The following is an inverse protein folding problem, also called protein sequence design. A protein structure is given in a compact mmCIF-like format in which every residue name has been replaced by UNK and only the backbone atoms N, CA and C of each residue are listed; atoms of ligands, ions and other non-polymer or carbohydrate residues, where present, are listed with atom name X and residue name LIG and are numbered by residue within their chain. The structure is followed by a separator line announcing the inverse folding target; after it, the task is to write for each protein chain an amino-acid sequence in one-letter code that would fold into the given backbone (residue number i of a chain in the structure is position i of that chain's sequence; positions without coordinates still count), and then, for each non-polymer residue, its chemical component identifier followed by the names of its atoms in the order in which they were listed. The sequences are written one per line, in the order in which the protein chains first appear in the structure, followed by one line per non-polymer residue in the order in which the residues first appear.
data_IF_406694834752
#
_entry.id   IF_406694834752
#
_cell.length_a   1.000
_cell.length_b   1.000
_cell.length_c   1.000
_cell.angle_alpha   90.00
_cell.angle_beta   90.00
_cell.angle_gamma   90.00
#
_symmetry.space_group_name_H-M   'P 1'
#
loop_
_entity.id
_entity.type
_entity.pdbx_description
1 polymer ?
#
# COMPACT_ATOMS: atom_id res chain seq x y z
N UNK A 1 14.34 -3.09 26.34
CA UNK A 1 13.37 -2.02 27.29
C UNK A 1 12.60 -3.09 27.34
N UNK A 2 11.44 -2.54 27.97
CA UNK A 2 10.09 -3.03 28.04
C UNK A 2 9.81 -2.41 26.83
N UNK A 3 8.48 -2.86 26.08
CA UNK A 3 7.64 -2.76 25.03
C UNK A 3 6.85 -1.33 25.13
N UNK A 4 7.13 -0.02 25.53
CA UNK A 4 5.92 0.55 25.66
C UNK A 4 4.98 0.36 24.88
N UNK A 5 3.55 -0.26 25.70
CA UNK A 5 2.54 -0.48 25.22
C UNK A 5 2.02 0.60 24.34
N UNK A 6 2.28 0.23 23.33
CA UNK A 6 1.36 0.63 21.61
C UNK A 6 -0.04 0.79 22.21
N UNK A 7 -0.29 2.22 22.11
CA UNK A 7 -1.35 3.01 21.90
C UNK A 7 -2.79 2.41 21.30
N UNK A 8 -3.62 2.28 21.80
CA UNK A 8 -4.56 1.55 21.14
C UNK A 8 -5.16 2.75 19.94
N UNK A 9 -4.63 3.85 20.12
CA UNK A 9 -5.09 4.54 19.16
C UNK A 9 -3.90 5.49 18.17
N UNK A 10 -3.50 6.03 16.93
CA UNK A 10 -2.82 7.15 17.10
C UNK A 10 -3.48 7.99 16.04
N UNK A 11 -2.20 8.66 16.00
CA UNK A 11 -2.35 10.50 14.95
C UNK A 11 -1.40 9.63 14.28
N UNK A 12 -1.55 9.93 12.59
CA UNK A 12 -0.50 10.32 11.90
C UNK A 12 -0.87 11.84 10.99
N UNK A 13 0.50 12.79 11.24
CA UNK A 13 -0.14 13.92 10.55
C UNK A 13 1.37 14.23 10.37
N UNK A 14 1.78 15.06 8.77
CA UNK A 14 2.65 15.96 8.62
C UNK A 14 3.80 16.66 9.25
N UNK A 15 4.70 15.99 9.16
CA UNK A 15 5.98 17.32 9.80
C UNK A 15 6.16 18.29 8.78
N UNK A 16 7.45 19.32 8.82
CA UNK A 16 7.90 20.02 7.74
C UNK A 16 8.69 19.19 7.30
N UNK A 17 8.74 18.22 7.47
CA UNK A 17 9.70 16.97 6.52
C UNK A 17 9.22 16.05 5.76
N UNK A 18 9.64 15.64 4.52
CA UNK A 18 8.77 14.50 4.17
C UNK A 18 8.34 13.12 5.23
N UNK A 19 8.20 13.55 6.63
CA UNK A 19 7.88 12.44 7.58
C UNK A 19 7.24 12.88 8.14
N UNK A 20 6.33 11.53 8.90
CA UNK A 20 4.88 11.48 8.99
C UNK A 20 5.40 11.49 10.78
N UNK A 21 4.50 12.10 11.48
CA UNK A 21 4.51 12.07 12.98
C UNK A 21 3.02 11.63 13.55
N UNK A 22 3.90 10.85 14.47
CA UNK A 22 2.84 9.84 15.20
C UNK A 22 3.04 10.52 16.51
N UNK A 23 1.31 10.46 16.96
CA UNK A 23 0.83 10.77 18.25
C UNK A 23 0.27 10.17 18.66
N UNK A 24 0.18 9.41 20.27
CA UNK A 24 -1.14 9.10 20.64
C UNK A 24 -2.22 9.71 21.10
N UNK A 25 -3.51 9.44 21.49
CA UNK A 25 -4.33 10.32 21.61
C UNK A 25 -3.97 11.71 22.95
N UNK A 26 -3.46 11.48 23.35
CA UNK A 26 -3.09 12.89 24.31
C UNK A 26 -2.11 13.73 23.96
N UNK A 27 -1.96 13.59 22.32
CA UNK A 27 -0.86 13.96 21.45
C UNK A 27 0.76 13.96 21.89
N UNK A 28 0.82 12.80 22.63
CA UNK A 28 2.39 12.82 22.69
C UNK A 28 3.02 11.95 21.60
N UNK A 29 4.00 12.66 21.21
CA UNK A 29 5.09 12.24 20.08
C UNK A 29 5.54 10.74 20.92
N UNK A 30 5.16 9.73 19.15
CA UNK A 30 5.61 8.42 19.71
C UNK A 30 6.80 8.06 18.64
N UNK A 31 7.78 6.68 18.84
CA UNK A 31 8.80 6.76 17.99
C UNK A 31 8.79 5.81 17.48
N UNK A 32 7.44 5.90 16.53
CA UNK A 32 6.84 5.02 15.48
C UNK A 32 7.26 5.54 14.35
N UNK A 33 8.05 4.80 13.28
CA UNK A 33 8.76 5.59 12.35
C UNK A 33 10.06 5.76 12.31
N UNK A 34 10.64 5.33 13.49
CA UNK A 34 12.13 6.23 13.51
C UNK A 34 13.49 4.97 13.40
N UNK A 35 12.70 3.74 13.00
CA UNK A 35 13.73 2.71 13.52
C UNK A 35 14.56 2.44 11.98
N UNK A 36 15.57 1.88 11.74
CA UNK A 36 16.43 1.54 10.60
C UNK A 36 15.70 0.20 10.08
N UNK A 37 15.36 -0.51 11.02
CA UNK A 37 14.79 -1.97 10.58
C UNK A 37 13.53 -1.85 10.40
N UNK A 38 12.68 -2.31 8.76
CA UNK A 38 11.38 -2.50 9.11
C UNK A 38 10.48 -2.79 9.86
N UNK A 39 9.18 -2.31 10.15
CA UNK A 39 8.74 -3.00 11.82
C UNK A 39 7.04 -2.89 11.04
N UNK A 40 6.94 -4.16 11.56
CA UNK A 40 5.53 -4.11 11.16
C UNK A 40 4.62 -4.47 12.14
N UNK A 41 3.36 -3.42 12.35
CA UNK A 41 2.80 -3.58 13.84
C UNK A 41 1.15 -3.54 13.40
N UNK A 42 0.06 -4.17 14.10
CA UNK A 42 -0.91 -3.42 14.45
C UNK A 42 -1.38 -2.92 15.31
N UNK A 43 -2.04 -1.56 14.82
CA UNK A 43 -3.25 -0.78 15.82
C UNK A 43 -4.85 -0.44 15.54
N UNK A 44 -5.29 -0.75 16.15
CA UNK A 44 -6.78 -0.79 16.28
C UNK A 44 -7.44 0.37 15.01
N UNK A 45 -6.87 1.66 15.69
CA UNK A 45 -7.51 2.90 15.24
C UNK A 45 -6.55 4.11 14.51
N UNK A 46 -6.36 4.40 13.84
CA UNK A 46 -5.06 4.93 12.86
C UNK A 46 -6.30 6.54 12.45
N UNK A 47 -5.72 7.06 12.86
CA UNK A 47 -6.24 9.04 12.40
C UNK A 47 -5.69 9.45 11.69
N UNK A 48 -5.95 9.59 10.69
CA UNK A 48 -4.47 10.60 9.50
C UNK A 48 -5.21 11.92 8.88
N UNK A 49 -4.15 12.65 8.81
CA UNK A 49 -3.93 13.91 8.41
C UNK A 49 -4.24 13.85 7.27
N UNK A 50 -5.18 14.52 6.61
CA UNK A 50 -5.74 14.42 4.89
C UNK A 50 -4.48 15.02 3.86
N UNK A 51 -3.77 15.65 4.31
CA UNK A 51 -2.30 16.67 4.41
C UNK A 51 -1.38 15.40 3.65
N UNK A 52 -1.06 14.45 4.11
CA UNK A 52 -0.57 13.50 4.15
C UNK A 52 -0.82 12.26 3.51
N UNK A 53 -2.26 12.51 2.78
CA UNK A 53 -2.48 11.09 1.73
C UNK A 53 -2.48 12.16 0.30
N UNK A 54 -3.06 13.48 0.54
CA UNK A 54 -3.63 14.69 -0.29
C UNK A 54 -3.71 16.07 0.22
N UNK A 55 -2.63 16.97 0.05
CA UNK A 55 -2.92 18.28 0.72
C UNK A 55 -3.96 18.91 -0.47
N UNK A 56 -4.24 19.98 -0.15
CA UNK A 56 -5.51 20.32 -0.61
C UNK A 56 -5.32 21.20 -1.77
N UNK A 57 -5.58 20.76 -3.27
CA UNK A 57 -4.93 21.48 -4.31
C UNK A 57 -6.42 22.12 -4.60
N UNK A 58 -5.88 23.42 -5.44
CA UNK A 58 -7.05 24.59 -6.32
C UNK A 58 -6.46 23.93 -7.95
N UNK A 59 -8.55 23.73 -8.08
CA UNK A 59 -8.11 23.43 -9.29
C UNK A 59 -8.12 24.74 -10.37
N UNK A 60 -7.40 24.91 -11.29
CA UNK A 60 -7.81 26.01 -11.88
C UNK A 60 -7.68 25.02 -13.56
N UNK A 61 -8.54 25.68 -14.50
CA UNK A 61 -8.69 25.79 -16.01
C UNK A 61 -8.29 27.02 -16.39
N UNK A 62 -7.51 26.65 -17.42
CA UNK A 62 -7.03 27.92 -18.50
C UNK A 62 -6.69 27.65 -19.56
N UNK A 63 -7.17 28.82 -20.47
CA UNK A 63 -7.07 28.21 -21.92
C UNK A 63 -5.52 28.27 -22.21
N UNK A 64 -5.06 27.98 -23.50
CA UNK A 64 -3.99 27.97 -24.17
C UNK A 64 -3.10 28.80 -23.81
N UNK A 65 -3.31 29.83 -23.81
CA UNK A 65 -2.83 31.44 -24.46
C UNK A 65 -2.10 31.77 -23.14
N UNK A 66 -1.09 32.44 -23.25
CA UNK A 66 -0.67 33.27 -22.36
C UNK A 66 -0.11 31.46 -21.16
N UNK A 67 0.07 30.85 -21.25
CA UNK A 67 0.13 29.48 -20.64
C UNK A 67 0.85 29.38 -19.47
N UNK A 68 2.42 29.99 -19.87
CA UNK A 68 3.63 30.30 -18.91
C UNK A 68 3.17 31.13 -17.84
N UNK A 69 2.33 32.25 -18.31
CA UNK A 69 2.02 33.60 -17.50
C UNK A 69 1.24 33.11 -16.47
N UNK A 70 0.57 32.44 -16.91
CA UNK A 70 -0.87 32.00 -16.25
C UNK A 70 -0.15 31.01 -15.18
N UNK A 71 0.43 30.26 -15.42
CA UNK A 71 1.07 29.09 -14.71
C UNK A 71 1.53 29.84 -13.24
N UNK A 72 2.85 30.64 -14.13
CA UNK A 72 3.70 31.61 -13.38
C UNK A 72 2.76 32.46 -12.01
N UNK A 73 1.69 32.89 -12.73
CA UNK A 73 0.73 33.81 -11.70
C UNK A 73 -0.13 33.03 -10.66
N UNK A 74 -0.39 31.70 -11.20
CA UNK A 74 -0.52 30.59 -10.33
C UNK A 74 0.11 30.21 -9.08
N UNK A 75 1.33 29.81 -9.64
CA UNK A 75 2.59 28.86 -8.95
C UNK A 75 2.87 30.34 -7.86
N UNK A 76 2.81 31.67 -8.05
CA UNK A 76 3.07 32.99 -6.64
C UNK A 76 2.06 33.14 -6.05
N UNK A 77 1.25 32.49 -6.29
CA UNK A 77 -0.22 32.87 -5.20
C UNK A 77 -0.93 31.01 -4.75
N UNK A 78 -0.38 30.17 -5.03
CA UNK A 78 -1.03 28.83 -4.39
C UNK A 78 0.45 27.87 -3.98
N UNK A 79 -0.03 27.08 -2.63
CA UNK A 79 0.94 26.14 -2.24
C UNK A 79 0.70 24.87 -3.14
N UNK A 80 -0.26 24.39 -3.47
CA UNK A 80 -1.15 23.54 -4.11
C UNK A 80 -1.93 23.80 -4.83
N UNK A 81 -1.69 23.66 -6.55
CA UNK A 81 -2.69 23.75 -7.45
C UNK A 81 -2.51 22.69 -8.45
N UNK A 82 -3.74 22.24 -9.39
CA UNK A 82 -3.56 21.70 -10.68
C UNK A 82 -4.29 22.45 -11.24
N UNK A 83 -3.26 22.90 -12.94
CA UNK A 83 -3.62 23.76 -13.67
C UNK A 83 -4.18 22.81 -14.94
N UNK A 84 -5.23 22.84 -15.70
CA UNK A 84 -6.08 22.40 -16.41
C UNK A 84 -6.04 23.46 -17.79
N UNK A 85 -5.09 22.38 -18.79
CA UNK A 85 -4.73 23.12 -19.73
C UNK A 85 -5.13 22.41 -21.00
N UNK A 86 -6.00 23.29 -22.05
CA UNK A 86 -6.11 22.43 -23.61
C UNK A 86 -7.50 22.50 -23.89
N UNK A 87 -8.13 21.18 -24.56
CA UNK A 87 -9.60 21.29 -25.39
C UNK A 87 -10.26 19.63 -24.75
N UNK A 88 -11.64 19.55 -25.19
CA UNK A 88 -12.30 18.65 -24.86
C UNK A 88 -11.65 17.34 -24.66
N UNK A 89 -10.59 16.84 -26.05
CA UNK A 89 -9.91 16.25 -26.27
C UNK A 89 -8.88 15.42 -25.84
N UNK A 90 -8.19 16.44 -25.69
CA UNK A 90 -6.42 16.82 -25.10
C UNK A 90 -6.41 17.67 -23.78
N UNK A 91 -6.43 17.03 -22.94
CA UNK A 91 -5.99 17.82 -21.49
C UNK A 91 -5.20 17.37 -20.79
N UNK A 92 -4.32 18.53 -20.72
CA UNK A 92 -2.91 18.23 -19.87
C UNK A 92 -3.55 19.01 -18.69
N UNK A 93 -2.97 18.08 -17.61
CA UNK A 93 -2.72 18.48 -16.02
C UNK A 93 -1.46 18.92 -15.41
N UNK A 94 -1.34 19.90 -15.06
CA UNK A 94 0.01 20.98 -14.53
C UNK A 94 -0.38 20.76 -13.43
N UNK A 95 1.22 20.63 -12.41
CA UNK A 95 0.76 20.46 -10.35
C UNK A 95 2.22 21.18 -10.34
N UNK A 96 1.45 22.23 -9.50
CA UNK A 96 2.06 22.87 -8.50
C UNK A 96 2.09 22.80 -7.05
N UNK A 97 2.88 22.31 -6.67
CA UNK A 97 3.11 21.60 -5.42
C UNK A 97 4.56 22.54 -4.29
N UNK A 98 4.09 22.92 -2.98
CA UNK A 98 5.18 23.07 -2.41
C UNK A 98 5.51 24.81 -3.02
N UNK A 99 4.27 25.80 -3.96
CA UNK A 99 4.75 26.95 -4.59
C UNK A 99 5.77 26.51 -5.83
N UNK A 100 6.02 25.05 -5.93
CA UNK A 100 6.75 24.43 -7.24
C UNK A 100 5.99 24.26 -8.82
N UNK A 101 6.31 24.57 -9.58
CA UNK A 101 5.89 24.10 -11.43
C UNK A 101 6.51 22.77 -11.29
N UNK A 102 5.83 21.38 -11.59
CA UNK A 102 6.19 19.91 -11.77
C UNK A 102 6.00 20.68 -13.56
N UNK A 103 7.78 20.65 -13.97
CA UNK A 103 7.61 20.55 -15.55
C UNK A 103 7.08 19.83 -16.77
N UNK A 104 6.43 18.59 -15.82
CA UNK A 104 5.72 17.45 -16.52
C UNK A 104 4.56 17.39 -16.55
N UNK A 105 3.42 17.89 -17.60
CA UNK A 105 2.37 17.49 -17.24
C UNK A 105 1.99 16.01 -17.20
N UNK A 106 0.44 16.25 -16.92
CA UNK A 106 0.04 14.58 -17.12
C UNK A 106 -1.27 14.72 -18.14
N UNK A 107 -1.05 13.69 -18.84
CA UNK A 107 -1.99 13.47 -19.45
C UNK A 107 -3.36 12.86 -19.23
N UNK A 108 -4.61 13.21 -19.23
CA UNK A 108 -5.28 12.47 -18.21
C UNK A 108 -6.35 11.52 -18.60
N UNK A 109 -7.30 10.67 -18.76
CA UNK A 109 -7.73 9.68 -18.98
C UNK A 109 -9.06 9.81 -19.63
N UNK A 110 -9.57 9.80 -20.73
CA UNK A 110 -10.65 9.75 -21.04
C UNK A 110 -12.23 9.81 -20.41
N UNK A 111 -11.82 8.55 -19.12
CA UNK A 111 -12.72 8.77 -17.99
C UNK A 111 -12.66 9.89 -17.45
N UNK A 112 -11.24 10.78 -17.02
CA UNK A 112 -11.41 11.56 -15.65
C UNK A 112 -11.99 12.89 -16.66
N UNK A 113 -11.77 12.97 -18.28
CA UNK A 113 -12.12 13.66 -19.34
C UNK A 113 -13.82 14.04 -18.94
N UNK A 114 -14.53 12.87 -19.02
CA UNK A 114 -15.32 13.15 -19.21
C UNK A 114 -15.93 13.74 -17.82
N UNK A 115 -15.85 13.89 -16.54
CA UNK A 115 -15.92 13.84 -15.44
C UNK A 115 -15.85 15.40 -14.83
N UNK A 116 -14.98 15.79 -15.87
CA UNK A 116 -14.40 17.39 -16.32
C UNK A 116 -15.16 18.49 -17.06
N UNK A 117 -16.38 17.71 -17.72
CA UNK A 117 -17.28 18.61 -18.06
C UNK A 117 -18.32 19.16 -17.43
N UNK A 118 -18.46 18.34 -16.32
CA UNK A 118 -19.57 18.87 -14.94
C UNK A 118 -18.77 20.37 -13.96
N UNK A 119 -17.92 20.52 -14.36
CA UNK A 119 -16.86 21.47 -13.64
C UNK A 119 -17.22 22.74 -14.18
N UNK A 120 -17.41 23.80 -13.73
CA UNK A 120 -17.53 25.09 -13.84
C UNK A 120 -16.63 26.22 -13.42
N UNK A 121 -15.27 26.75 -14.41
CA UNK A 121 -14.51 27.67 -13.59
C UNK A 121 -15.32 29.06 -13.58
N UNK A 122 -14.72 29.35 -12.64
CA UNK A 122 -14.88 30.79 -12.18
C UNK A 122 -13.98 32.10 -12.67
N UNK A 123 -14.41 33.41 -11.86
CA UNK A 123 -12.86 34.14 -12.77
C UNK A 123 -11.43 33.62 -12.35
N UNK A 124 -10.76 33.77 -13.64
CA UNK A 124 -9.50 33.53 -13.62
C UNK A 124 -9.39 31.71 -13.98
N UNK A 125 -10.24 31.15 -14.47
CA UNK A 125 -10.72 29.90 -14.81
C UNK A 125 -10.41 28.85 -13.09
N UNK A 126 -10.73 29.65 -11.59
CA UNK A 126 -10.83 28.95 -10.61
C UNK A 126 -11.91 28.22 -10.41
N UNK A 127 -11.83 26.53 -9.78
CA UNK A 127 -12.88 26.06 -9.99
C UNK A 127 -13.19 25.63 -8.75
N UNK A 128 -14.11 26.76 -8.41
CA UNK A 128 -14.18 26.88 -6.92
C UNK A 128 -15.47 26.14 -6.37
N UNK A 129 -15.58 25.94 -4.82
CA UNK A 129 -16.28 25.33 -4.10
C UNK A 129 -18.09 25.94 -3.89
N UNK A 130 -18.03 27.16 -4.65
CA UNK A 130 -19.02 27.85 -4.29
C UNK A 130 -20.12 27.85 -5.99
N UNK A 131 -19.48 27.47 -7.10
CA UNK A 131 -19.93 27.52 -7.98
C UNK A 131 -19.89 25.87 -8.69
N UNK A 132 -19.54 25.52 -7.70
CA UNK A 132 -19.52 23.67 -7.99
C UNK A 132 -19.71 22.69 -6.63
N UNK A 133 -20.45 21.78 -6.99
CA UNK A 133 -20.37 20.79 -5.86
C UNK A 133 -19.08 20.22 -5.11
N UNK A 134 -18.63 20.80 -3.96
CA UNK A 134 -17.76 19.90 -3.11
C UNK A 134 -17.63 19.01 -3.23
N UNK A 135 -18.18 17.90 -2.90
CA UNK A 135 -18.21 16.52 -3.12
C UNK A 135 -17.40 16.05 -4.55
N UNK A 136 -17.95 16.58 -5.36
CA UNK A 136 -17.41 16.23 -7.16
C UNK A 136 -16.53 16.45 -7.05
N UNK A 137 -16.33 18.13 -6.87
CA UNK A 137 -14.76 18.59 -7.16
C UNK A 137 -13.54 18.19 -6.20
N UNK A 138 -13.95 17.54 -5.12
CA UNK A 138 -12.68 16.67 -4.07
C UNK A 138 -12.64 15.47 -4.88
N UNK A 139 -13.69 14.62 -5.21
CA UNK A 139 -13.22 13.39 -5.68
C UNK A 139 -12.71 13.92 -7.30
N UNK A 140 -12.68 14.73 -7.93
CA UNK A 140 -12.34 14.60 -9.46
C UNK A 140 -11.55 15.01 -9.40
N UNK A 141 -10.32 16.16 -8.21
CA UNK A 141 -9.01 16.56 -7.53
C UNK A 141 -8.57 15.16 -7.64
N UNK A 142 -8.93 14.49 -6.60
CA UNK A 142 -8.45 13.23 -6.35
C UNK A 142 -8.40 12.29 -7.48
N UNK A 143 -9.20 12.12 -8.30
CA UNK A 143 -8.74 11.22 -9.79
C UNK A 143 -7.66 11.83 -10.65
N UNK A 144 -7.54 12.88 -10.92
CA UNK A 144 -6.59 13.70 -11.63
C UNK A 144 -5.27 13.33 -10.86
N UNK A 145 -4.99 13.80 -9.56
CA UNK A 145 -4.16 13.19 -8.74
C UNK A 145 -3.41 11.97 -8.71
N UNK A 146 -4.27 10.91 -9.13
CA UNK A 146 -4.23 9.43 -8.81
C UNK A 146 -3.70 8.99 -10.75
N UNK A 147 -4.36 9.87 -11.27
CA UNK A 147 -3.86 9.82 -13.12
C UNK A 147 -2.13 10.10 -12.80
N UNK A 148 -1.92 11.01 -12.56
CA UNK A 148 -0.87 12.25 -11.98
C UNK A 148 -0.02 11.31 -11.52
N UNK A 149 0.06 10.71 -10.45
CA UNK A 149 0.92 10.13 -9.77
C UNK A 149 1.44 10.84 -8.44
N UNK A 150 0.44 11.59 -7.89
CA UNK A 150 0.38 12.60 -7.10
C UNK A 150 -0.34 12.44 -5.85
N UNK A 151 -1.05 11.30 -5.17
CA UNK A 151 -1.49 11.07 -4.80
C UNK A 151 -0.74 10.07 -3.57
N UNK A 152 -0.80 9.74 -2.41
CA UNK A 152 -0.45 9.15 -1.30
C UNK A 152 -1.46 7.52 -1.18
N UNK A 153 -2.52 7.54 -1.48
CA UNK A 153 -3.79 6.69 -1.64
C UNK A 153 -3.49 5.63 -2.34
N UNK A 154 -3.30 4.15 -1.95
CA UNK A 154 -4.09 2.98 -2.49
C UNK A 154 -5.31 2.61 -2.70
N UNK A 155 -5.78 2.01 -4.04
CA UNK A 155 -7.47 1.94 -4.25
C UNK A 155 -7.13 0.55 -4.04
N UNK A 156 -8.49 -0.18 -4.09
CA UNK A 156 -8.73 -1.34 -4.38
C UNK A 156 -8.59 -2.45 -5.96
N UNK A 157 -8.46 -1.23 -6.90
CA UNK A 157 -7.57 -1.71 -8.44
C UNK A 157 -6.28 -1.49 -8.53
N UNK A 158 -5.59 -0.84 -7.27
CA UNK A 158 -4.24 -0.28 -8.30
C UNK A 158 -3.16 -0.33 -7.44
N UNK A 159 -1.86 -0.16 -7.98
CA UNK A 159 -0.81 -0.27 -7.05
C UNK A 159 -0.14 1.16 -6.61
N UNK A 160 0.13 1.35 -5.18
CA UNK A 160 1.05 2.76 -5.22
C UNK A 160 2.06 2.59 -4.61
N UNK A 161 3.01 3.48 -5.09
CA UNK A 161 4.99 3.75 -4.62
C UNK A 161 4.92 4.80 -4.19
N UNK A 162 5.68 5.36 -3.16
CA UNK A 162 5.84 6.27 -1.93
C UNK A 162 6.47 5.96 -0.98
N UNK A 163 7.24 6.98 -0.26
CA UNK A 163 7.63 7.19 1.10
C UNK A 163 6.65 6.98 1.91
N UNK A 164 5.64 7.67 2.26
CA UNK A 164 4.30 7.30 2.55
C UNK A 164 2.85 6.99 1.95
N UNK A 165 1.95 5.52 1.82
CA UNK A 165 1.44 4.96 1.41
C UNK A 165 0.11 4.52 2.23
N UNK A 166 -1.08 5.02 2.03
CA UNK A 166 -2.39 4.90 3.09
C UNK A 166 -2.82 4.03 1.92
N UNK A 167 -4.28 3.01 2.46
CA UNK A 167 -4.99 2.26 1.82
C UNK A 167 -6.33 1.99 2.99
N UNK A 168 -7.34 2.51 2.80
CA UNK A 168 -8.86 2.34 3.68
C UNK A 168 -9.48 1.21 3.26
N UNK A 169 -9.30 0.06 2.20
CA UNK A 169 -10.11 -0.79 1.99
C UNK A 169 -9.01 -1.92 1.65
N UNK A 170 -9.52 -2.99 2.23
CA UNK A 170 -8.93 -4.39 1.99
C UNK A 170 -10.54 -5.28 1.86
N UNK A 171 -11.61 -5.13 1.76
CA UNK A 171 -12.50 -5.60 1.56
C UNK A 171 -12.36 -7.07 0.77
N UNK A 172 -11.83 -7.10 -0.72
CA UNK A 172 -11.92 -8.36 -1.74
C UNK A 172 -10.52 -8.79 -1.71
N UNK A 173 -9.43 -8.22 -0.96
CA UNK A 173 -7.92 -8.53 -1.48
C UNK A 173 -7.08 -8.58 -0.16
N UNK A 174 -5.90 -9.21 -0.69
CA UNK A 174 -4.70 -9.50 0.32
C UNK A 174 -3.78 -8.10 -0.12
N UNK A 175 -3.39 -7.36 0.75
CA UNK A 175 -2.07 -6.64 0.18
C UNK A 175 -0.79 -6.94 -0.10
N UNK A 176 -0.65 -6.89 -0.89
CA UNK A 176 1.16 -6.98 -1.38
C UNK A 176 2.29 -6.10 -1.16
N UNK A 177 2.82 -6.23 0.00
CA UNK A 177 4.03 -4.66 0.33
C UNK A 177 4.86 -5.33 -0.17
N UNK A 178 5.94 -3.93 -1.01
CA UNK A 178 7.44 -4.03 -0.81
C UNK A 178 7.87 -3.08 -0.44
N UNK A 179 8.98 -2.38 0.03
CA UNK A 179 10.06 -1.77 0.00
C UNK A 179 10.94 -2.00 -0.90
N UNK A 180 11.34 -0.55 -1.62
CA UNK A 180 12.04 -0.68 -2.33
C UNK A 180 13.53 -0.64 -1.78
N UNK A 181 14.66 -1.14 -2.53
CA UNK A 181 16.05 -1.16 -1.43
C UNK A 181 17.04 0.20 -2.24
N UNK A 182 16.51 0.95 -3.12
CA UNK A 182 17.26 2.30 -3.77
C UNK A 182 16.87 3.61 -2.96
N UNK A 183 15.86 3.58 -2.83
CA UNK A 183 15.25 4.76 -2.24
C UNK A 183 13.87 4.61 -1.02
N UNK A 184 14.09 3.39 -0.45
CA UNK A 184 13.13 2.86 0.75
C UNK A 184 11.63 3.21 0.53
N UNK A 185 11.18 3.24 -0.42
CA UNK A 185 9.68 3.82 -1.00
C UNK A 185 8.98 2.15 -0.60
N UNK A 186 7.78 2.45 -0.16
CA UNK A 186 6.63 1.49 -0.37
C UNK A 186 6.12 0.91 -1.65
N UNK A 187 5.61 -0.24 -2.08
CA UNK A 187 4.74 -0.39 -3.08
C UNK A 187 4.13 -1.56 -2.37
N UNK A 188 3.24 -1.06 -2.39
CA UNK A 188 1.82 -1.50 -2.13
C UNK A 188 0.83 -1.50 -3.62
N UNK A 189 0.38 -2.89 -3.48
CA UNK A 189 -0.82 -3.19 -4.46
C UNK A 189 -1.88 -4.42 -3.67
N UNK A 190 -3.11 -3.87 -4.31
CA UNK A 190 -4.63 -4.39 -4.33
C UNK A 190 -4.41 -5.50 -4.83
N UNK A 191 -4.02 -7.14 -4.89
CA UNK A 191 -4.27 -8.13 -5.47
C UNK A 191 -5.70 -8.78 -5.47
N UNK A 192 -6.41 -8.40 -6.09
CA UNK A 192 -7.63 -8.78 -6.27
C UNK A 192 -7.86 -10.45 -6.89
N UNK A 193 -6.87 -10.91 -7.56
CA UNK A 193 -7.26 -12.02 -8.35
C UNK A 193 -6.36 -13.03 -7.71
N UNK A 194 -6.49 -14.35 -7.86
CA UNK A 194 -5.95 -15.55 -6.85
C UNK A 194 -4.45 -15.59 -7.74
N UNK A 195 -3.59 -15.00 -9.04
CA UNK A 195 -2.55 -14.99 -9.54
C UNK A 195 -1.57 -13.72 -9.14
N UNK A 196 -0.53 -13.42 -9.45
CA UNK A 196 0.21 -12.59 -9.47
C UNK A 196 0.95 -12.41 -11.13
N UNK A 197 0.45 -11.45 -12.23
CA UNK A 197 0.77 -11.75 -13.77
C UNK A 197 1.38 -10.33 -13.95
N UNK A 198 2.55 -10.38 -15.09
CA UNK A 198 2.91 -8.71 -15.58
C UNK A 198 1.94 -7.98 -16.61
N UNK A 199 1.06 -8.44 -17.17
CA UNK A 199 -0.01 -8.12 -17.99
C UNK A 199 -0.85 -7.42 -17.07
N UNK A 200 -1.41 -7.86 -15.66
CA UNK A 200 -2.76 -7.04 -15.02
C UNK A 200 -2.47 -6.23 -13.83
N UNK A 201 -2.59 -5.89 -12.54
CA UNK A 201 -2.71 -4.62 -12.34
C UNK A 201 -1.26 -4.71 -11.39
N UNK A 202 -1.10 -6.28 -11.26
CA UNK A 202 0.17 -6.42 -10.70
C UNK A 202 1.56 -6.59 -11.26
N UNK A 203 1.57 -5.92 -12.29
CA UNK A 203 2.68 -5.95 -13.26
C UNK A 203 3.44 -4.65 -13.21
N UNK A 204 2.48 -3.29 -12.80
CA UNK A 204 2.96 -1.75 -12.23
C UNK A 204 4.02 -1.93 -10.59
N UNK A 205 3.35 -3.36 -9.85
CA UNK A 205 4.08 -3.50 -8.77
C UNK A 205 5.63 -4.14 -9.25
N UNK A 206 5.58 -5.21 -9.76
CA UNK A 206 6.58 -5.81 -9.90
C UNK A 206 7.50 -4.78 -10.28
N UNK A 207 7.28 -4.35 -11.54
CA UNK A 207 7.94 -3.14 -12.50
C UNK A 207 8.61 -1.96 -11.59
N UNK A 208 7.91 -1.42 -10.46
CA UNK A 208 8.24 -0.58 -9.55
C UNK A 208 9.16 -1.34 -8.49
N UNK A 209 9.67 -2.49 -7.92
CA UNK A 209 10.14 -3.12 -7.23
C UNK A 209 11.33 -3.26 -8.28
N UNK A 210 11.27 -3.79 -9.42
CA UNK A 210 12.76 -4.29 -9.95
C UNK A 210 13.51 -2.70 -10.54
N UNK A 211 12.92 -1.63 -10.73
CA UNK A 211 13.16 -0.59 -10.62
C UNK A 211 13.67 -0.07 -9.27
N UNK A 212 13.34 -0.40 -8.16
CA UNK A 212 13.73 -0.31 -7.07
C UNK A 212 15.08 -0.95 -6.51
N UNK A 213 15.82 -1.68 -7.47
CA UNK A 213 16.77 -2.78 -7.31
C UNK A 213 16.53 -3.80 -6.55
N UNK A 214 14.95 -4.08 -6.78
CA UNK A 214 14.81 -5.09 -5.63
C UNK A 214 13.54 -4.48 -4.40
N UNK A 215 13.49 -5.56 -3.35
CA UNK A 215 13.28 -5.52 -1.97
C UNK A 215 13.85 -6.11 -0.64
N UNK A 216 13.96 -4.78 0.31
CA UNK A 216 14.18 -5.41 1.82
C UNK A 216 13.18 -5.91 2.04
N UNK A 217 11.77 -5.71 2.12
CA UNK A 217 10.86 -6.48 2.23
C UNK A 217 9.94 -6.88 1.06
N UNK A 218 9.25 -7.80 1.09
CA UNK A 218 8.06 -7.77 0.03
C UNK A 218 7.78 -9.44 0.68
N UNK A 219 6.02 -9.29 0.79
CA UNK A 219 5.05 -9.71 1.93
C UNK A 219 3.85 -9.53 1.24
N UNK A 220 3.46 -10.68 1.24
CA UNK A 220 1.59 -10.84 1.25
C UNK A 220 0.84 -10.82 2.50
N UNK A 221 0.40 -9.65 2.90
CA UNK A 221 -0.20 -9.80 4.36
C UNK A 221 -1.62 -10.54 4.45
N UNK A 222 -1.58 -11.51 4.91
CA UNK A 222 -2.96 -12.43 5.00
C UNK A 222 -3.93 -11.92 5.65
N UNK A 223 -5.35 -11.27 4.87
CA UNK A 223 -6.45 -11.11 5.91
C UNK A 223 -7.69 -12.12 6.03
N UNK A 224 -7.92 -12.86 7.04
CA UNK A 224 -9.14 -13.45 7.36
C UNK A 224 -9.89 -12.76 6.70
N UNK A 225 -10.28 -11.61 6.94
CA UNK A 225 -11.47 -10.76 6.23
C UNK A 225 -11.97 -10.95 4.93
N UNK A 226 -11.12 -11.26 4.38
CA UNK A 226 -10.97 -11.91 2.55
C UNK A 226 -11.32 -12.91 2.33
N UNK A 227 -12.12 -13.32 1.71
CA UNK A 227 -13.06 -14.67 1.03
C UNK A 227 -12.29 -15.60 0.59
N UNK A 228 -11.56 -16.46 1.07
CA UNK A 228 -10.39 -17.47 0.49
C UNK A 228 -9.32 -17.25 0.70
N UNK A 229 -8.83 -16.18 1.44
CA UNK A 229 -7.69 -15.72 1.75
C UNK A 229 -6.34 -16.23 1.84
N UNK A 230 -7.28 -17.58 2.88
CA UNK A 230 -5.63 -18.75 3.04
C UNK A 230 -5.56 -19.35 2.00
N UNK A 231 -6.31 -19.43 0.55
CA UNK A 231 -6.07 -19.89 -0.15
C UNK A 231 -5.52 -18.88 -1.17
N UNK A 232 -5.94 -18.18 -1.25
CA UNK A 232 -4.93 -16.79 -2.24
C UNK A 232 -4.08 -16.32 -1.89
N UNK A 233 -3.42 -15.60 -0.62
CA UNK A 233 -2.44 -15.57 -0.42
C UNK A 233 -1.37 -16.54 -0.63
N UNK A 234 -1.26 -17.59 -0.38
CA UNK A 234 -0.17 -18.85 -0.81
C UNK A 234 0.16 -18.59 -2.43
N UNK A 235 -0.89 -18.33 -3.01
CA UNK A 235 -0.67 -17.95 -4.94
C UNK A 235 -0.46 -17.29 -4.68
N UNK A 236 -0.58 -16.08 -4.49
CA UNK A 236 0.79 -14.59 -4.57
C UNK A 236 1.68 -14.68 -4.15
N UNK A 237 2.05 -15.52 -3.11
CA UNK A 237 3.57 -15.05 -2.68
C UNK A 237 3.90 -16.00 -3.88
N UNK A 238 3.73 -17.12 -4.00
CA UNK A 238 4.45 -17.96 -4.86
C UNK A 238 4.57 -17.58 -6.45
N UNK A 239 3.56 -16.72 -6.41
CA UNK A 239 3.67 -15.65 -8.31
C UNK A 239 4.80 -15.10 -8.16
N UNK A 240 4.41 -13.81 -6.75
CA UNK A 240 5.58 -12.71 -7.20
C UNK A 240 7.11 -13.38 -6.97
N UNK A 241 7.27 -14.37 -6.05
CA UNK A 241 8.66 -15.13 -5.56
C UNK A 241 9.04 -15.78 -7.25
N UNK A 242 7.78 -16.12 -8.24
CA UNK A 242 8.57 -16.51 -9.91
C UNK A 242 8.87 -15.45 -10.35
N UNK A 243 7.99 -14.46 -10.30
CA UNK A 243 8.14 -13.12 -11.06
C UNK A 243 9.58 -12.44 -10.92
N UNK A 244 9.90 -12.32 -10.02
CA UNK A 244 10.54 -11.83 -9.44
C UNK A 244 12.31 -12.31 -9.05
N UNK A 245 11.94 -14.07 -9.60
CA UNK A 245 12.87 -15.04 -9.14
C UNK A 245 13.15 -14.87 -7.58
N UNK A 246 12.76 -14.62 -6.40
CA UNK A 246 13.28 -14.15 -5.45
C UNK A 246 12.53 -15.05 -4.35
N UNK A 247 13.69 -15.61 -3.41
CA UNK A 247 13.43 -17.08 -2.52
C UNK A 247 12.42 -15.92 -1.12
N UNK A 248 13.09 -14.24 -1.03
CA UNK A 248 12.95 -13.86 0.07
C UNK A 248 11.02 -12.90 0.17
N UNK A 249 10.36 -13.66 0.15
CA UNK A 249 8.59 -13.39 -0.56
C UNK A 249 8.24 -13.74 1.25
N UNK A 250 7.90 -13.20 1.67
CA UNK A 250 7.31 -13.34 3.01
C UNK A 250 5.48 -13.21 2.85
N UNK A 251 5.12 -14.20 3.80
CA UNK A 251 3.34 -14.02 3.99
C UNK A 251 3.62 -14.22 5.33
N UNK A 252 2.85 -12.72 5.80
CA UNK A 252 2.43 -12.68 7.65
C UNK A 252 0.62 -12.61 7.47
N UNK A 253 0.67 -13.60 8.64
CA UNK A 253 -0.33 -13.90 8.67
C UNK A 253 -1.00 -13.06 9.91
N UNK A 254 -2.38 -12.60 9.57
CA UNK A 254 -2.87 -11.63 10.52
C UNK A 254 -4.39 -12.17 10.99
N UNK A 255 -4.10 -12.91 11.93
CA UNK A 255 -5.45 -13.83 12.31
C UNK A 255 -7.20 -12.92 12.75
N UNK A 256 -6.51 -11.95 13.54
CA UNK A 256 -7.69 -10.93 14.19
C UNK A 256 -8.07 -9.87 12.56
N UNK A 257 -7.77 -10.00 11.44
CA UNK A 257 -8.33 -9.28 10.20
C UNK A 257 -7.77 -7.82 10.65
N UNK A 258 -7.96 -6.85 9.52
CA UNK A 258 -7.78 -5.59 9.25
C UNK A 258 -8.52 -4.77 8.37
N UNK A 259 -8.86 -3.71 7.74
CA UNK A 259 -9.72 -3.17 7.15
C UNK A 259 -8.62 -2.21 6.21
N UNK A 260 -7.38 -1.61 6.65
CA UNK A 260 -6.60 -0.29 6.48
C UNK A 260 -5.38 -1.10 6.64
N UNK A 261 -4.10 -0.05 5.83
CA UNK A 261 -2.54 -0.10 5.96
C UNK A 261 -2.52 1.22 6.00
N UNK A 262 -1.24 1.37 6.73
CA UNK A 262 -0.35 2.88 6.81
C UNK A 262 0.79 2.17 6.04
N UNK A 263 1.75 2.44 5.29
CA UNK A 263 2.85 2.40 5.27
C UNK A 263 3.58 3.88 5.38
N UNK A 264 4.19 4.25 6.23
CA UNK A 264 5.10 5.48 6.79
C UNK A 264 6.74 5.67 6.87
N UNK A 265 7.02 6.75 6.57
CA UNK A 265 8.32 7.32 7.12
C UNK A 265 9.55 5.95 6.10
N UNK A 266 9.09 5.12 5.02
CA UNK A 266 10.06 4.09 4.37
C UNK A 266 9.97 3.39 5.50
N UNK A 267 10.21 3.02 6.39
CA UNK A 267 10.32 1.79 7.20
C UNK A 267 8.83 1.42 8.03
N UNK A 268 7.95 1.79 8.55
CA UNK A 268 7.13 0.93 9.21
C UNK A 268 5.54 0.76 7.93
N UNK A 269 4.83 -0.23 8.66
CA UNK A 269 4.02 -1.00 7.90
C UNK A 269 2.38 -1.08 9.20
N UNK A 270 1.52 -0.62 9.48
CA UNK A 270 0.98 -0.40 9.72
C UNK A 270 -0.59 -0.69 10.07
N UNK A 271 -0.59 -2.60 9.59
CA UNK A 271 -2.43 -2.56 10.09
C UNK A 271 -3.39 -2.00 10.72
N UNK A 272 -4.67 -1.84 10.61
CA UNK A 272 -5.55 -1.37 11.09
C UNK A 272 -6.56 -1.90 10.83
N UNK A 273 -7.99 -1.85 12.05
CA UNK A 273 -9.02 -1.97 11.54
C UNK A 273 -10.36 -1.02 11.31
N UNK A 274 -9.88 0.62 11.69
CA UNK A 274 -10.07 2.03 11.03
C UNK A 274 -9.25 2.97 10.72
N UNK A 275 -9.30 2.79 10.00
CA UNK A 275 -8.69 4.25 9.28
C UNK A 275 -9.36 5.20 8.90
N UNK A 276 -9.25 6.47 9.47
CA UNK A 276 -9.96 7.58 9.24
C UNK A 276 -9.64 8.93 8.93
N UNK A 277 -9.99 9.90 8.41
CA UNK A 277 -8.82 10.87 7.87
C UNK A 277 -9.62 12.33 8.52
N UNK A 278 -8.98 13.25 8.94
CA UNK A 278 -9.52 14.46 9.27
C UNK A 278 -8.61 15.80 8.18
N UNK A 279 -8.81 16.81 8.40
CA UNK A 279 -8.79 17.79 7.75
C UNK A 279 -7.89 18.87 9.02
N UNK A 280 -9.18 19.19 9.84
CA UNK A 280 -9.01 20.35 10.59
C UNK A 280 -9.37 19.42 12.04
N UNK A 281 -8.57 20.65 13.22
CA UNK A 281 -8.63 20.56 14.42
C UNK A 281 -9.70 19.81 15.10
N UNK A 282 -10.75 20.70 14.92
CA UNK A 282 -11.87 20.17 15.44
C UNK A 282 -12.57 19.02 15.12
N UNK A 283 -12.25 18.52 13.51
CA UNK A 283 -12.41 17.04 12.84
C UNK A 283 -11.58 16.10 13.93
N UNK A 284 -10.25 16.39 14.43
CA UNK A 284 -9.33 15.47 14.87
C UNK A 284 -9.84 15.13 16.16
N UNK A 285 -10.35 16.51 16.89
CA UNK A 285 -11.09 16.27 18.49
C UNK A 285 -12.34 15.36 18.33
N UNK A 286 -13.13 15.61 17.31
CA UNK A 286 -14.33 15.14 17.25
C UNK A 286 -14.35 13.59 17.27
N UNK A 287 -13.50 12.89 16.24
CA UNK A 287 -13.10 11.83 16.23
C UNK A 287 -12.22 11.06 17.35
N UNK A 288 -11.47 11.86 17.61
CA UNK A 288 -10.64 11.41 19.22
C UNK A 288 -11.83 10.96 20.09
N UNK A 289 -12.83 11.38 19.88
CA UNK A 289 -13.89 12.07 21.26
C UNK A 289 -14.44 10.55 20.95
N UNK A 290 -15.29 9.96 19.61
CA UNK A 290 -16.64 9.03 18.91
C UNK A 290 -15.25 7.51 19.32
N UNK A 291 -13.80 7.69 19.26
CA UNK A 291 -12.88 7.08 19.37
C UNK A 291 -12.88 6.52 20.69
N UNK A 292 -12.51 7.58 22.15
CA UNK A 292 -12.53 6.95 23.12
C UNK A 292 -13.76 6.40 23.71
N UNK A 293 -15.00 6.91 23.31
CA UNK A 293 -16.47 6.32 23.71
C UNK A 293 -16.84 4.97 22.94
N UNK A 294 -15.77 4.55 21.97
CA UNK A 294 -16.24 3.57 21.52
C UNK A 294 -14.97 2.32 22.19
N UNK A 295 -15.11 1.20 23.31
CA UNK A 295 -14.60 0.65 23.88
C UNK A 295 -14.13 -0.71 22.90
N UNK A 296 -13.09 -0.88 23.00
CA UNK A 296 -12.44 -1.46 21.91
C UNK A 296 -11.38 -2.70 22.89
N UNK A 297 -11.57 -3.72 22.79
CA UNK A 297 -11.20 -4.38 23.40
C UNK A 297 -9.36 -4.61 22.91
N UNK A 298 -9.42 -4.68 21.75
CA UNK A 298 -8.18 -4.80 20.95
C UNK A 298 -6.85 -4.43 21.32
N UNK A 299 -6.01 -4.77 20.91
CA UNK A 299 -4.98 -4.83 21.83
C UNK A 299 -3.81 -4.18 20.34
N UNK A 300 -3.23 -3.46 20.47
CA UNK A 300 -1.91 -3.08 19.99
C UNK A 300 -1.03 -3.48 20.45
N UNK A 301 0.34 -4.26 18.50
CA UNK A 301 1.01 -5.18 18.89
C UNK A 301 1.93 -4.59 17.93
N UNK A 302 3.41 -5.11 18.18
CA UNK A 302 4.43 -5.56 16.93
C UNK A 302 4.19 -6.98 16.61
N UNK A 303 4.95 -6.58 15.05
CA UNK A 303 4.88 -8.35 14.89
C UNK A 303 5.94 -8.57 13.93
N UNK A 304 6.36 -9.48 14.78
CA UNK A 304 7.82 -9.89 14.32
C UNK A 304 8.05 -10.68 13.10
N UNK A 305 8.46 -9.68 12.67
CA UNK A 305 8.86 -10.88 11.32
C UNK A 305 9.94 -12.06 11.32
N UNK A 306 10.33 -11.94 12.18
CA UNK A 306 11.37 -13.38 12.29
C UNK A 306 10.60 -14.33 13.12
N UNK A 307 9.04 -14.14 13.28
CA UNK A 307 8.74 -15.10 13.96
C UNK A 307 7.78 -15.93 13.12
N UNK A 308 8.27 -17.26 13.03
CA UNK A 308 7.39 -18.53 11.88
C UNK A 308 5.96 -18.11 12.35
N UNK A 309 5.05 -18.19 13.44
CA UNK A 309 3.96 -18.09 13.87
C UNK A 309 3.53 -17.03 12.77
N UNK A 310 4.04 -15.75 13.10
CA UNK A 310 3.62 -14.68 12.29
C UNK A 310 3.55 -14.27 11.05
N UNK A 311 4.99 -14.99 10.58
CA UNK A 311 5.37 -15.09 8.87
C UNK A 311 5.76 -16.32 8.10
N UNK A 312 4.63 -16.38 7.53
CA UNK A 312 4.73 -17.85 6.86
C UNK A 312 5.91 -17.71 5.45
N UNK A 313 6.62 -18.98 5.69
CA UNK A 313 8.34 -18.72 4.56
C UNK A 313 7.20 -19.64 3.50
N UNK A 314 8.12 -19.37 2.43
CA UNK A 314 7.17 -19.39 0.81
C UNK A 314 7.44 -21.41 1.04
N UNK A 315 8.41 -21.87 1.76
CA UNK A 315 8.41 -23.73 1.83
C UNK A 315 7.09 -23.89 2.21
N UNK A 316 6.55 -23.50 3.20
CA UNK A 316 4.58 -23.80 3.75
C UNK A 316 4.09 -22.98 2.56
N UNK A 317 4.03 -22.20 1.61
CA UNK A 317 3.39 -21.70 0.92
C UNK A 317 3.22 -22.42 -0.15
N UNK A 318 4.28 -23.25 -0.45
CA UNK A 318 4.84 -24.21 -1.16
C UNK A 318 3.54 -25.64 -1.52
N UNK A 319 3.74 -25.80 -0.19
CA UNK A 319 2.74 -27.01 0.22
C UNK A 319 1.50 -27.02 0.65
N UNK A 320 0.88 -25.20 0.48
CA UNK A 320 -0.07 -25.00 0.76
C UNK A 320 -0.90 -24.99 -0.86
N UNK A 321 0.24 -24.30 -1.68
CA UNK A 321 -0.29 -24.16 -3.14
C UNK A 321 -0.44 -25.73 -3.96
N UNK A 322 0.44 -26.56 -3.74
CA UNK A 322 0.15 -27.98 -3.80
C UNK A 322 -1.05 -28.55 -3.88
N UNK A 323 -1.43 -28.74 -2.32
CA UNK A 323 -2.80 -28.92 -2.00
C UNK A 323 -4.23 -27.95 -2.56
N UNK A 324 -3.96 -27.12 -2.95
CA UNK A 324 -5.22 -26.56 -3.27
C UNK A 324 -5.03 -26.63 -5.34
N UNK A 325 -3.95 -26.82 -5.84
CA UNK A 325 -4.18 -27.49 -6.72
C UNK A 325 -4.30 -28.90 -7.30
N UNK A 326 -3.99 -29.43 -6.29
CA UNK A 326 -4.87 -30.89 -6.20
C UNK A 326 -6.26 -31.06 -5.85
N UNK A 327 -6.45 -30.13 -5.17
CA UNK A 327 -8.34 -30.42 -5.06
C UNK A 327 -8.52 -29.40 -6.14
N UNK A 328 -8.17 -28.25 -6.59
CA UNK A 328 -8.76 -27.91 -7.82
C UNK A 328 -8.57 -28.49 -9.05
N UNK A 329 -7.86 -29.45 -9.50
CA UNK A 329 -7.77 -30.31 -10.68
C UNK A 329 -8.88 -31.23 -10.56
N UNK A 330 -9.03 -31.86 -9.28
CA UNK A 330 -10.01 -32.90 -9.19
C UNK A 330 -11.67 -32.36 -9.19
N UNK A 331 -11.76 -31.34 -8.96
CA UNK A 331 -13.30 -30.44 -8.95
C UNK A 331 -13.13 -30.19 -10.55
N UNK A 332 -12.23 -29.52 -11.15
CA UNK A 332 -12.73 -29.69 -12.69
C UNK A 332 -12.46 -30.63 -13.77
N UNK A 333 -12.28 -31.73 -12.93
CA UNK A 333 -12.04 -32.65 -13.64
C UNK A 333 -10.80 -32.82 -15.27
N UNK A 334 -9.99 -31.77 -14.38
CA UNK A 334 -8.92 -31.64 -15.56
C UNK A 334 -7.87 -32.16 -15.14
N UNK A 335 -6.49 -32.65 -16.46
CA UNK A 335 -5.49 -33.26 -16.64
C UNK A 335 -4.28 -32.75 -15.92
N UNK A 336 -4.22 -30.85 -15.93
CA UNK A 336 -3.16 -30.49 -15.33
C UNK A 336 -4.30 -29.63 -14.46
N UNK A 337 -3.70 -29.40 -12.99
CA UNK A 337 -4.11 -28.34 -12.00
C UNK A 337 -3.68 -26.83 -12.39
N UNK A 338 -4.32 -26.13 -11.88
CA UNK A 338 -4.36 -24.41 -12.89
C UNK A 338 -3.19 -23.76 -12.34
N UNK A 339 -2.32 -23.97 -11.21
CA UNK A 339 -1.07 -23.64 -10.15
C UNK A 339 0.23 -24.43 -10.92
N UNK A 340 -0.14 -25.47 -11.81
CA UNK A 340 1.13 -25.91 -12.08
C UNK A 340 2.62 -25.15 -12.25
N UNK A 341 2.23 -24.35 -12.82
CA UNK A 341 3.42 -22.96 -13.44
C UNK A 341 4.32 -22.90 -12.18
N UNK A 342 3.43 -22.39 -11.41
CA UNK A 342 3.60 -21.95 -9.82
C UNK A 342 4.48 -22.90 -9.24
N UNK A 343 4.07 -23.94 -8.91
CA UNK A 343 4.51 -24.99 -8.27
C UNK A 343 6.28 -25.46 -9.03
N UNK A 344 5.75 -25.94 -10.33
CA UNK A 344 7.37 -25.70 -10.93
C UNK A 344 8.42 -24.71 -10.93
N UNK A 345 7.97 -23.36 -10.82
CA UNK A 345 8.55 -22.75 -11.04
C UNK A 345 9.59 -22.49 -9.52
N UNK A 346 8.75 -22.46 -8.48
CA UNK A 346 8.91 -22.38 -6.85
C UNK A 346 10.40 -23.81 -6.58
N UNK A 347 10.12 -24.91 -7.16
CA UNK A 347 10.78 -26.06 -7.14
C UNK A 347 12.08 -25.43 -8.06
N UNK A 348 11.98 -25.11 -9.16
CA UNK A 348 13.47 -24.62 -9.85
C UNK A 348 14.09 -23.31 -9.24
N UNK A 349 12.97 -22.62 -8.17
CA UNK A 349 13.72 -22.05 -7.63
C UNK A 349 14.70 -22.37 -6.18
N UNK A 350 14.83 -23.94 -6.02
CA UNK A 350 15.10 -24.53 -4.97
C UNK A 350 14.09 -24.21 -3.68
N UNK A 351 13.17 -23.66 -3.68
CA UNK A 351 12.10 -24.18 -2.87
C UNK A 351 11.36 -25.23 -2.47
N UNK A 352 11.22 -25.66 -1.39
CA UNK A 352 11.05 -27.21 -1.26
C UNK A 352 10.05 -27.20 0.12
N UNK A 353 8.88 -28.12 -0.30
CA UNK A 353 7.83 -28.10 0.65
C UNK A 353 8.68 -28.21 2.60
N UNK A 354 8.30 -27.53 3.55
CA UNK A 354 8.38 -27.42 4.78
C UNK A 354 9.05 -28.74 5.16
N UNK A 355 7.94 -29.97 4.89
CA UNK A 355 8.02 -31.31 5.39
C UNK A 355 9.58 -31.95 4.96
N UNK A 356 9.95 -31.76 3.90
CA UNK A 356 11.06 -31.72 3.49
C UNK A 356 12.64 -31.14 3.93
N UNK A 357 12.25 -29.94 4.38
CA UNK A 357 13.16 -28.67 4.68
C UNK A 357 13.43 -29.73 6.25
N UNK A 358 12.34 -29.53 7.21
CA UNK A 358 12.67 -30.54 8.78
C UNK A 358 13.33 -31.63 8.80
N UNK A 359 12.89 -32.56 7.64
CA UNK A 359 13.94 -34.23 7.60
C UNK A 359 15.05 -33.90 6.65
N UNK A 360 15.53 -32.86 6.58
CA UNK A 360 17.00 -32.46 5.85
C UNK A 360 17.70 -32.10 7.04
N UNK A 361 17.45 -31.11 7.89
CA UNK A 361 17.71 -30.20 9.19
C UNK A 361 17.95 -31.53 9.87
N UNK A 362 16.92 -32.16 10.70
CA UNK A 362 17.03 -33.51 11.52
C UNK A 362 18.17 -34.80 11.13
N UNK A 363 18.13 -34.33 9.87
CA UNK A 363 19.17 -35.39 9.45
C UNK A 363 20.52 -34.79 9.60
N UNK A 364 20.78 -33.66 9.32
CA UNK A 364 21.63 -32.87 9.34
C UNK A 364 22.27 -32.65 10.38
N UNK A 365 21.55 -32.45 11.59
CA UNK A 365 21.64 -32.48 13.13
C UNK A 365 21.91 -33.80 13.30
N UNK A 366 21.49 -34.69 12.82
CA UNK A 366 21.50 -36.50 13.39
C UNK A 366 23.28 -36.85 13.22
N UNK A 367 23.40 -36.35 11.87
CA UNK A 367 24.78 -36.57 11.36
C UNK A 367 25.94 -36.12 11.78
N UNK A 368 25.60 -34.81 12.24
CA UNK A 368 26.53 -33.38 13.34
C UNK A 368 26.89 -34.05 14.25
N UNK A 369 25.94 -34.61 15.57
CA UNK A 369 25.41 -35.63 16.37
C UNK A 369 26.41 -36.86 15.98
N UNK A 370 26.67 -37.25 15.06
CA UNK A 370 27.14 -38.59 15.42
C UNK A 370 28.88 -38.05 14.72
N UNK A 371 28.91 -37.65 14.57
CA UNK A 371 30.12 -36.55 14.00
C UNK A 371 31.03 -36.44 14.98
N UNK A 372 30.13 -35.60 16.15
CA UNK A 372 30.96 -35.05 17.56
C UNK A 372 30.87 -36.14 18.98
N UNK A 373 30.11 -37.07 18.71
CA UNK A 373 30.36 -38.46 19.60
C UNK A 373 31.34 -38.97 19.83
N UNK A 374 32.09 -38.68 18.84
CA UNK A 374 34.02 -39.60 18.65
C UNK A 374 34.70 -38.42 19.16
N UNK A 375 35.17 -37.73 20.09
CA UNK A 375 36.53 -37.37 20.76
C UNK A 375 36.24 -37.39 22.57
#
# INVERSE_FOLDING_TARGET
MKPQQLPTLIVLSPTNTDEVQCEDQEGKTLTIGTSESITVMYIPTVLVQQALIAPPYTLYWVDAENITTKLHTIQESEQHAIVLVGNSTEIKAYFIEQGQLDPRPSTLSESTRKRLKELHPGQHGKVSVEENDPTFLARTIRFIRLEGERGNEAQITGTRTGKNVFSTSFGPCNPVVGKRKVDNQFVLNHANSAGFDREGGSGKFLTSIEEGGGADLLAVIQNPNVVNSKTKAPILAGGIALELKSKEVGRISFPEGYNSIACINGNTVILTKNMQFFTTTEEKQELLQQCLRSESAEVSREIDIKDSTQQLPLSSSLMEIQKINKEMKATLKKEKGPYESIIQGLLLLKIKPEAESKTKEQKKESALKSFFKFR
#
